data_IF_283809332525
#
_entry.id   IF_283809332525
#
_cell.length_a   1.000
_cell.length_b   1.000
_cell.length_c   1.000
_cell.angle_alpha   90.00
_cell.angle_beta   90.00
_cell.angle_gamma   90.00
#
_symmetry.space_group_name_H-M   'P 1'
#
loop_
_entity.id
_entity.type
_entity.pdbx_description
1 polymer ?
#
# COMPACT_ATOMS: atom_id res chain seq x y z
N UNK A 1 17.66 6.95 0.13
CA UNK A 1 16.88 6.64 -0.72
C UNK A 1 17.06 5.12 -0.76
N UNK A 2 16.59 3.75 -0.62
CA UNK A 2 16.97 2.38 -0.95
C UNK A 2 15.56 1.46 -2.06
N UNK A 3 15.67 1.52 -3.80
CA UNK A 3 15.04 0.51 -3.69
C UNK A 3 15.13 -1.28 -3.04
N UNK A 4 13.85 -1.74 -3.16
CA UNK A 4 13.22 -2.89 -2.28
C UNK A 4 14.08 -3.94 -3.83
N UNK A 5 14.85 -4.59 -3.58
CA UNK A 5 14.57 -5.62 -4.72
C UNK A 5 13.68 -7.26 -5.28
N UNK A 6 13.15 -6.51 -4.81
CA UNK A 6 11.63 -6.89 -5.16
C UNK A 6 10.51 -6.65 -6.14
N UNK A 7 9.43 -7.00 -6.33
CA UNK A 7 8.45 -6.88 -7.05
C UNK A 7 7.32 -6.80 -5.83
N UNK A 8 6.38 -5.83 -5.91
CA UNK A 8 5.37 -5.73 -5.51
C UNK A 8 4.15 -5.65 -5.96
N UNK A 9 3.05 -6.66 -6.09
CA UNK A 9 1.53 -6.14 -6.35
C UNK A 9 1.21 -5.78 -5.26
N UNK A 10 0.43 -4.40 -5.53
CA UNK A 10 -0.57 -3.82 -4.96
C UNK A 10 -2.01 -3.87 -5.42
N UNK A 11 -2.93 -4.52 -4.70
CA UNK A 11 -4.34 -4.37 -4.57
C UNK A 11 -5.73 -3.50 -3.63
N UNK A 12 -6.35 -3.03 -3.97
CA UNK A 12 -7.01 -2.98 -3.46
C UNK A 12 -8.15 -3.28 -2.51
N UNK A 13 -8.91 -3.27 -1.65
CA UNK A 13 -9.23 -4.85 -1.11
C UNK A 13 -10.66 -3.86 -0.52
N UNK A 14 -12.12 -4.16 -1.39
CA UNK A 14 -13.65 -3.70 -0.35
C UNK A 14 -14.31 -4.75 0.17
N UNK A 15 -14.20 -4.31 1.36
CA UNK A 15 -15.08 -5.63 2.03
C UNK A 15 -16.75 -6.08 1.35
N UNK A 16 -17.12 -6.99 1.65
CA UNK A 16 -18.63 -7.54 1.38
C UNK A 16 -19.40 -6.39 2.24
N UNK A 17 -20.56 -5.85 1.84
CA UNK A 17 -21.68 -4.65 2.41
C UNK A 17 -22.34 -5.95 3.24
N UNK A 18 -22.51 -6.89 3.57
CA UNK A 18 -23.42 -7.16 4.98
C UNK A 18 -21.97 -7.87 6.02
N UNK A 19 -20.63 -7.36 6.09
CA UNK A 19 -19.85 -7.49 6.80
C UNK A 19 -19.67 -6.10 7.45
N UNK A 20 -19.48 -6.27 8.89
CA UNK A 20 -18.33 -4.79 9.49
C UNK A 20 -16.85 -5.14 9.21
N UNK A 21 -16.68 -4.00 9.23
CA UNK A 21 -15.03 -3.93 9.37
C UNK A 21 -14.25 -4.59 10.33
N UNK A 22 -15.10 -5.15 11.57
CA UNK A 22 -14.46 -5.90 12.40
C UNK A 22 -14.45 -7.56 12.03
N UNK A 23 -15.73 -7.62 11.56
CA UNK A 23 -15.74 -9.11 10.63
C UNK A 23 -14.84 -9.57 9.38
N UNK A 24 -14.70 -8.01 8.50
CA UNK A 24 -13.95 -8.66 7.76
C UNK A 24 -12.04 -8.29 8.27
N UNK A 25 -11.66 -8.06 9.25
CA UNK A 25 -10.74 -7.66 9.73
C UNK A 25 -10.71 -9.57 10.45
N UNK A 26 -11.01 -9.32 10.85
CA UNK A 26 -11.25 -11.40 11.98
C UNK A 26 -11.10 -12.20 10.48
N UNK A 27 -12.03 -12.34 9.51
CA UNK A 27 -11.86 -13.43 8.66
C UNK A 27 -10.51 -12.94 7.93
N UNK A 28 -9.74 -12.16 7.35
CA UNK A 28 -9.09 -12.09 6.44
C UNK A 28 -7.98 -12.15 7.10
N UNK A 29 -7.29 -12.08 9.03
CA UNK A 29 -6.61 -12.39 10.12
C UNK A 29 -6.55 -13.69 10.15
N UNK A 30 -7.58 -14.78 9.95
CA UNK A 30 -7.96 -16.07 10.61
C UNK A 30 -7.89 -16.54 9.23
N UNK A 31 -9.19 -17.05 8.44
CA UNK A 31 -9.37 -17.64 7.61
C UNK A 31 -8.39 -17.63 6.05
N UNK A 32 -9.09 -16.63 6.28
CA UNK A 32 -7.84 -15.66 4.58
C UNK A 32 -6.42 -15.86 4.86
N UNK A 33 -6.35 -15.60 5.56
CA UNK A 33 -4.07 -15.81 5.55
C UNK A 33 -3.72 -17.14 6.03
N UNK A 34 -4.79 -18.26 6.06
CA UNK A 34 -4.17 -20.05 6.14
C UNK A 34 -4.26 -20.39 4.78
N UNK A 35 -5.25 -19.94 3.91
CA UNK A 35 -4.81 -19.46 2.14
C UNK A 35 -3.44 -19.00 1.87
N UNK A 36 -3.18 -17.81 2.43
CA UNK A 36 -2.21 -16.99 1.57
C UNK A 36 -0.77 -17.65 2.43
N UNK A 37 -0.39 -17.94 3.60
CA UNK A 37 0.19 -18.66 4.20
C UNK A 37 0.76 -19.91 3.27
N UNK A 38 -0.10 -20.82 2.97
CA UNK A 38 0.10 -21.83 2.26
C UNK A 38 0.59 -21.59 0.56
N UNK A 39 -0.07 -20.14 -0.01
CA UNK A 39 0.41 -19.78 -0.96
C UNK A 39 1.94 -19.40 -1.26
N UNK A 40 2.42 -18.35 -0.14
CA UNK A 40 3.32 -18.41 0.46
C UNK A 40 4.40 -19.82 0.15
N UNK A 41 3.98 -20.92 1.17
CA UNK A 41 4.99 -22.09 1.12
C UNK A 41 4.98 -22.67 -0.46
N UNK A 42 4.23 -22.67 -0.93
CA UNK A 42 3.98 -23.45 -2.22
C UNK A 42 4.22 -22.79 -3.66
N UNK A 43 4.82 -21.67 -3.74
CA UNK A 43 4.78 -20.81 -4.40
C UNK A 43 5.77 -19.66 -4.26
N UNK A 44 6.30 -18.81 -5.55
CA UNK A 44 7.50 -18.24 -5.47
C UNK A 44 7.11 -17.07 -4.87
N UNK A 45 6.15 -16.79 -4.49
CA UNK A 45 5.83 -16.01 -3.24
C UNK A 45 6.33 -15.58 -1.91
N UNK A 46 6.69 -14.45 -2.08
CA UNK A 46 7.74 -14.35 -0.89
C UNK A 46 6.98 -13.65 0.50
N UNK A 47 6.27 -13.13 0.38
CA UNK A 47 5.85 -12.41 1.24
C UNK A 47 3.87 -11.84 1.20
N UNK A 48 3.18 -11.55 2.39
CA UNK A 48 2.17 -11.30 2.00
C UNK A 48 1.70 -10.38 3.01
N UNK A 49 1.55 -9.11 2.68
CA UNK A 49 1.14 -7.80 3.62
C UNK A 49 0.01 -7.30 3.80
N UNK A 50 -1.18 -7.38 4.69
CA UNK A 50 -2.72 -6.95 4.81
C UNK A 50 -2.62 -5.86 5.40
N UNK A 51 -2.97 -4.27 4.61
CA UNK A 51 -3.33 -3.15 5.03
C UNK A 51 -4.89 -3.12 5.43
N UNK A 52 -5.35 -3.18 6.30
CA UNK A 52 -7.11 -2.91 6.69
C UNK A 52 -7.12 -1.72 7.70
N UNK A 53 -8.00 -0.95 7.06
CA UNK A 53 -8.67 0.57 7.34
C UNK A 53 -8.99 0.51 9.05
N UNK A 54 -8.57 1.39 10.06
CA UNK A 54 -9.07 1.41 11.39
C UNK A 54 -10.44 1.62 11.28
N UNK A 55 -10.64 1.83 10.67
CA UNK A 55 -12.63 2.85 10.57
C UNK A 55 -12.22 4.44 11.44
N UNK A 56 -11.34 4.88 11.86
CA UNK A 56 -11.74 6.06 13.15
C UNK A 56 -10.99 7.14 12.97
N UNK A 57 -10.38 7.58 11.36
CA UNK A 57 -10.12 8.19 11.04
C UNK A 57 -10.37 8.17 9.47
N UNK A 58 -11.61 9.29 8.92
CA UNK A 58 -11.78 10.14 7.44
C UNK A 58 -11.02 11.04 7.49
N UNK A 59 -9.97 10.89 6.62
CA UNK A 59 -9.03 11.84 6.04
C UNK A 59 -9.98 12.35 4.78
N UNK A 60 -9.79 13.70 5.24
CA UNK A 60 -10.76 14.40 4.17
C UNK A 60 -12.05 14.39 3.88
N UNK A 61 -13.12 13.58 5.05
CA UNK A 61 -14.39 13.97 5.70
C UNK A 61 -15.27 13.11 4.84
N UNK A 62 -14.24 12.02 3.50
CA UNK A 62 -15.37 10.94 2.86
C UNK A 62 -14.70 9.63 3.40
N UNK A 63 -15.89 8.93 3.41
CA UNK A 63 -15.72 7.21 3.60
C UNK A 63 -15.00 7.04 2.53
N UNK A 64 -13.37 6.09 2.61
CA UNK A 64 -12.69 5.51 1.49
C UNK A 64 -13.75 4.38 0.68
N UNK A 65 -13.77 4.75 -0.85
CA UNK A 65 -14.41 3.58 -1.30
C UNK A 65 -13.57 1.93 -0.97
N UNK A 66 -12.39 1.73 0.08
CA UNK A 66 -11.58 0.80 0.14
C UNK A 66 -11.83 0.21 1.69
N UNK A 67 -11.70 -0.78 1.72
CA UNK A 67 -11.10 -1.51 3.39
C UNK A 67 -10.02 -1.94 3.46
N UNK A 68 -9.38 -2.12 2.65
CA UNK A 68 -7.50 -2.36 3.06
C UNK A 68 -7.07 -2.45 1.59
N UNK A 69 -6.16 -2.83 1.81
CA UNK A 69 -4.96 -2.70 0.42
C UNK A 69 -4.47 -4.69 0.57
N UNK A 70 -4.19 -5.15 -0.21
CA UNK A 70 -2.97 -5.93 -0.26
C UNK A 70 -1.56 -5.98 -0.53
N UNK A 71 -0.26 -6.53 -0.11
CA UNK A 71 0.81 -6.52 -0.71
C UNK A 71 1.17 -7.84 -0.70
N UNK A 72 2.03 -7.84 -2.01
CA UNK A 72 2.06 -9.28 -2.46
C UNK A 72 3.56 -9.21 -3.15
N UNK A 73 5.05 -9.95 -2.40
CA UNK A 73 6.09 -9.52 -3.21
C UNK A 73 6.73 -11.00 -4.08
N UNK A 74 7.45 -10.26 -4.63
CA UNK A 74 8.31 -11.97 -5.70
C UNK A 74 9.72 -11.19 -6.07
N UNK A 75 10.23 -12.41 -6.20
CA UNK A 75 11.73 -11.71 -6.76
C UNK A 75 11.69 -11.25 -8.41
N UNK A 76 10.74 -12.00 -8.91
CA UNK A 76 10.89 -11.19 -10.28
C UNK A 76 9.59 -11.46 -10.83
N UNK A 77 9.11 -10.47 -12.08
CA UNK A 77 7.87 -10.25 -12.69
C UNK A 77 7.35 -11.40 -13.15
N UNK A 78 7.66 -12.32 -13.79
CA UNK A 78 7.82 -13.57 -14.19
C UNK A 78 7.17 -14.85 -12.95
N UNK A 79 7.67 -14.75 -11.63
CA UNK A 79 7.10 -15.36 -10.50
C UNK A 79 5.82 -14.66 -10.23
N UNK A 80 5.56 -13.67 -10.43
CA UNK A 80 4.51 -12.77 -9.97
C UNK A 80 3.60 -13.14 -10.76
N UNK A 81 3.44 -13.08 -12.02
CA UNK A 81 2.65 -13.33 -13.12
C UNK A 81 2.04 -14.55 -12.97
N UNK A 82 3.54 -16.11 -13.26
CA UNK A 82 3.10 -17.35 -13.13
C UNK A 82 2.01 -18.05 -12.10
N UNK A 83 2.19 -17.14 -10.82
CA UNK A 83 1.74 -17.64 -9.03
C UNK A 83 0.48 -17.08 -9.15
N UNK A 84 0.10 -15.37 -10.54
CA UNK A 84 -1.34 -15.27 -10.10
C UNK A 84 -2.03 -16.17 -10.63
N UNK A 85 -1.86 -16.27 -12.07
CA UNK A 85 -2.35 -17.27 -12.89
C UNK A 85 -2.26 -18.97 -12.53
N UNK A 86 -1.73 -18.73 -11.56
CA UNK A 86 -1.78 -20.63 -10.90
C UNK A 86 -2.42 -21.48 -10.33
N UNK A 87 -2.72 -22.50 -10.16
CA UNK A 87 -3.77 -22.90 -8.95
C UNK A 87 -3.29 -22.70 -7.93
N UNK A 88 -1.95 -22.87 -7.16
CA UNK A 88 -2.15 -22.36 -5.98
C UNK A 88 -2.69 -20.92 -5.45
N UNK A 89 -2.55 -19.69 -6.12
CA UNK A 89 -3.89 -18.58 -6.00
C UNK A 89 -4.95 -19.22 -5.91
N UNK A 90 -5.62 -19.91 -6.98
CA UNK A 90 -7.21 -20.57 -7.34
C UNK A 90 -8.07 -20.46 -5.73
N UNK A 91 -7.56 -20.94 -5.07
CA UNK A 91 -8.08 -21.25 -3.67
C UNK A 91 -8.36 -19.76 -2.70
N UNK A 92 -7.04 -19.23 -2.97
CA UNK A 92 -7.39 -18.06 -2.14
C UNK A 92 -8.34 -16.82 -2.92
N UNK A 93 -8.05 -16.70 -4.37
CA UNK A 93 -9.49 -16.07 -4.91
C UNK A 93 -10.64 -16.73 -4.63
N UNK A 94 -11.21 -17.93 -4.72
CA UNK A 94 -12.47 -18.82 -4.07
C UNK A 94 -12.57 -18.64 -2.95
N UNK A 95 -11.69 -18.14 -1.76
CA UNK A 95 -11.94 -18.13 -0.53
C UNK A 95 -12.19 -16.33 -0.19
N UNK A 96 -12.06 -15.70 -1.18
CA UNK A 96 -12.12 -14.23 -1.34
C UNK A 96 -13.55 -14.11 -1.22
N UNK A 97 -13.89 -14.54 -1.83
CA UNK A 97 -15.78 -14.22 -2.13
C UNK A 97 -16.70 -14.64 -0.75
N UNK A 98 -15.83 -14.68 0.43
CA UNK A 98 -16.58 -14.89 1.99
C UNK A 98 -16.37 -13.70 2.30
N UNK A 99 -15.25 -12.75 1.82
CA UNK A 99 -15.15 -11.33 2.60
C UNK A 99 -14.85 -10.12 1.77
N UNK A 100 -13.85 -10.23 0.31
CA UNK A 100 -14.58 -9.16 -0.41
C UNK A 100 -15.86 -9.11 -1.32
N UNK A 101 -16.18 -7.56 -1.43
CA UNK A 101 -17.19 -7.47 -2.62
C UNK A 101 -16.32 -7.69 -3.84
N UNK A 102 -16.60 -8.79 -5.36
CA UNK A 102 -16.27 -8.70 -6.33
C UNK A 102 -16.87 -8.59 -7.42
N UNK A 103 -17.66 -7.59 -7.00
CA UNK A 103 -18.56 -7.17 -7.79
C UNK A 103 -17.96 -5.90 -8.99
N UNK A 104 -16.71 -5.96 -9.02
CA UNK A 104 -15.79 -4.80 -9.40
C UNK A 104 -14.15 -5.96 -9.55
N UNK A 105 -13.62 -5.54 -10.60
CA UNK A 105 -12.09 -5.96 -10.17
C UNK A 105 -11.41 -5.11 -9.58
N UNK A 106 -10.82 -5.56 -8.20
CA UNK A 106 -10.37 -4.57 -7.37
C UNK A 106 -9.00 -4.27 -8.27
N UNK A 107 -8.69 -2.44 -7.98
CA UNK A 107 -8.08 -1.82 -8.91
C UNK A 107 -6.42 -2.56 -8.51
N UNK A 108 -5.49 -2.87 -9.12
CA UNK A 108 -4.32 -3.26 -8.78
C UNK A 108 -2.99 -3.37 -9.73
N UNK A 109 -2.00 -3.10 -9.82
CA UNK A 109 -0.41 -2.56 -9.84
C UNK A 109 0.43 -3.72 -9.70
N UNK A 110 1.11 -4.06 -10.38
CA UNK A 110 2.68 -4.63 -10.19
C UNK A 110 3.55 -3.02 -10.12
N UNK A 111 4.37 -3.81 -9.17
CA UNK A 111 5.11 -2.23 -8.84
C UNK A 111 6.40 -2.32 -8.35
N UNK A 112 7.44 -1.20 -8.60
CA UNK A 112 8.93 -1.35 -7.57
C UNK A 112 8.65 -0.21 -6.40
N UNK A 113 8.81 -0.90 -5.51
CA UNK A 113 8.92 0.12 -4.07
C UNK A 113 10.53 0.54 -3.59
N UNK A 114 9.78 1.83 -3.39
CA UNK A 114 11.28 2.49 -2.84
C UNK A 114 10.89 3.02 -1.41
N UNK A 115 11.90 2.44 -0.54
CA UNK A 115 12.41 3.51 0.87
C UNK A 115 13.05 4.57 0.92
N UNK A 116 11.72 5.48 1.19
CA UNK A 116 12.76 6.99 0.90
C UNK A 116 12.97 7.83 2.07
N UNK A 117 12.49 7.39 2.88
CA UNK A 117 13.11 8.10 4.27
C UNK A 117 12.63 7.34 5.67
N UNK A 118 13.35 7.04 6.52
CA UNK A 118 13.29 6.80 7.99
C UNK A 118 13.90 7.14 8.88
N UNK A 119 13.48 7.38 10.07
CA UNK A 119 13.82 7.44 11.22
C UNK A 119 14.97 6.15 11.84
N UNK A 120 16.17 6.84 12.12
CA UNK A 120 17.21 6.07 12.70
C UNK A 120 16.58 4.96 13.72
N UNK A 121 15.74 5.30 14.52
CA UNK A 121 15.24 4.88 15.83
C UNK A 121 14.00 4.28 15.42
N UNK A 122 13.57 4.15 14.08
CA UNK A 122 11.87 3.42 13.92
C UNK A 122 11.59 2.11 14.23
N UNK A 123 12.71 1.39 14.82
CA UNK A 123 13.08 -0.10 15.07
C UNK A 123 12.74 -0.92 13.90
N UNK A 124 12.78 -2.25 14.09
CA UNK A 124 12.85 -3.21 12.74
C UNK A 124 11.80 -2.78 12.11
N UNK A 125 11.50 -2.82 10.72
CA UNK A 125 11.06 -1.79 9.90
C UNK A 125 9.52 -2.81 10.05
N UNK A 126 8.85 -3.43 10.73
CA UNK A 126 7.89 -4.49 11.11
C UNK A 126 8.01 -5.06 12.19
N UNK A 127 6.56 -4.05 13.46
CA UNK A 127 6.44 -4.79 14.42
C UNK A 127 5.05 -5.89 13.68
N UNK A 128 4.93 -7.45 13.98
CA UNK A 128 4.67 -8.22 13.53
C UNK A 128 3.12 -7.87 12.84
N UNK A 129 2.69 -6.89 13.68
CA UNK A 129 1.14 -6.58 13.71
C UNK A 129 0.83 -5.39 14.20
N UNK A 130 -0.01 -4.60 13.38
CA UNK A 130 -0.33 -3.58 14.40
C UNK A 130 0.17 -2.20 13.64
N UNK A 131 0.97 -2.11 12.98
CA UNK A 131 1.92 -1.04 12.87
C UNK A 131 0.52 0.19 11.87
N UNK A 132 0.48 1.38 12.53
CA UNK A 132 -0.06 2.07 11.51
C UNK A 132 0.36 3.17 10.70
N UNK A 133 -0.46 2.73 9.70
CA UNK A 133 -0.19 3.96 8.08
C UNK A 133 -1.03 4.39 7.38
N UNK A 134 -1.01 5.49 7.11
CA UNK A 134 -1.25 6.30 5.73
C UNK A 134 -1.22 5.59 4.15
N UNK A 135 -2.35 5.29 3.83
CA UNK A 135 -1.83 4.96 2.42
C UNK A 135 -2.72 5.73 1.52
N UNK A 136 -2.15 6.27 0.53
CA UNK A 136 -2.81 7.16 -0.37
C UNK A 136 -2.49 6.95 -2.11
N UNK A 137 -3.23 6.29 -2.88
CA UNK A 137 -2.69 6.06 -4.65
C UNK A 137 -2.83 7.62 -4.95
N UNK A 138 -2.05 7.40 -6.17
CA UNK A 138 -0.84 8.88 -6.58
C UNK A 138 -1.21 8.48 -7.80
N UNK A 139 -2.00 9.36 -9.02
CA UNK A 139 -1.94 9.62 -10.09
C UNK A 139 -0.83 10.47 -10.72
N UNK A 140 -0.73 10.28 -11.84
CA UNK A 140 0.70 11.15 -12.27
C UNK A 140 -0.03 12.22 -12.98
N UNK A 141 0.45 13.79 -13.23
CA UNK A 141 -0.08 14.61 -14.35
C UNK A 141 -0.32 13.65 -15.70
N UNK A 142 -0.91 14.10 -16.36
CA UNK A 142 -1.36 13.74 -17.41
C UNK A 142 -0.29 14.25 -18.36
N UNK A 143 0.15 15.39 -18.08
CA UNK A 143 1.47 16.02 -19.02
C UNK A 143 2.49 15.35 -19.00
N UNK A 144 3.01 14.63 -17.91
CA UNK A 144 4.20 13.96 -17.38
C UNK A 144 3.88 12.16 -17.99
N UNK A 145 5.56 11.83 -18.71
CA UNK A 145 5.15 10.38 -18.52
C UNK A 145 5.59 9.64 -17.33
N UNK A 146 5.47 8.50 -17.43
CA UNK A 146 5.60 7.86 -16.32
C UNK A 146 6.87 8.03 -15.13
N UNK A 147 8.28 7.99 -16.65
CA UNK A 147 9.43 8.21 -16.17
C UNK A 147 9.54 9.51 -15.35
N UNK A 148 8.86 10.97 -16.11
CA UNK A 148 9.31 11.98 -15.42
C UNK A 148 8.84 12.19 -14.37
N UNK A 149 7.67 11.06 -13.68
CA UNK A 149 6.41 11.31 -12.48
C UNK A 149 7.19 10.91 -11.41
N UNK A 150 8.27 9.21 -11.62
CA UNK A 150 8.97 8.39 -10.98
C UNK A 150 10.50 9.15 -10.40
N UNK A 151 10.74 10.02 -11.70
CA UNK A 151 12.42 11.17 -11.80
C UNK A 151 11.67 12.18 -10.38
N UNK A 152 10.80 12.72 -10.89
CA UNK A 152 10.37 13.99 -9.94
C UNK A 152 10.40 13.68 -8.50
N UNK A 153 8.77 12.49 -8.22
CA UNK A 153 9.09 11.45 -6.84
C UNK A 153 10.50 11.69 -6.05
N UNK A 154 11.34 10.75 -6.64
CA UNK A 154 12.22 9.99 -6.62
C UNK A 154 13.58 11.34 -5.63
N UNK A 155 13.49 12.48 -6.97
CA UNK A 155 14.69 13.29 -6.75
C UNK A 155 14.55 14.97 -6.28
N UNK A 156 13.13 15.25 -6.45
CA UNK A 156 12.43 16.63 -5.75
C UNK A 156 11.57 16.05 -4.39
N UNK A 157 10.51 15.68 -4.67
CA UNK A 157 9.59 15.53 -3.83
C UNK A 157 10.09 14.64 -2.09
N UNK A 158 10.79 13.78 -2.69
CA UNK A 158 11.62 12.80 -1.75
C UNK A 158 12.03 13.82 -0.49
N UNK A 159 12.79 14.70 -0.96
CA UNK A 159 13.12 15.96 0.01
C UNK A 159 12.38 16.34 0.89
N UNK A 160 11.17 16.72 0.67
CA UNK A 160 9.81 17.42 1.45
C UNK A 160 9.60 16.03 2.42
N UNK A 161 9.46 14.87 1.42
CA UNK A 161 9.29 13.94 2.84
C UNK A 161 10.62 13.16 3.75
N UNK A 162 11.20 13.63 3.32
CA UNK A 162 12.75 13.03 4.33
C UNK A 162 12.50 14.29 5.60
N UNK A 163 12.24 15.76 5.14
CA UNK A 163 12.02 16.68 6.02
C UNK A 163 11.10 16.60 7.02
N UNK A 164 9.65 15.66 6.52
CA UNK A 164 8.46 15.52 7.07
C UNK A 164 9.08 14.46 8.16
N UNK A 165 9.93 13.15 8.19
CA UNK A 165 9.82 12.63 8.88
C UNK A 165 11.19 12.62 9.83
N UNK A 166 11.95 14.23 9.73
CA UNK A 166 12.42 14.70 10.68
C UNK A 166 11.77 15.40 11.39
N UNK A 167 10.52 16.11 11.41
CA UNK A 167 9.92 17.10 12.12
C UNK A 167 8.91 16.59 12.50
N UNK A 168 8.34 15.45 11.98
CA UNK A 168 6.73 14.94 12.76
C UNK A 168 7.02 13.67 13.46
N UNK A 169 5.24 13.02 13.15
CA UNK A 169 5.73 11.89 13.87
C UNK A 169 5.49 10.71 13.04
N UNK A 170 6.16 10.85 11.85
CA UNK A 170 6.03 10.31 10.73
C UNK A 170 7.49 9.40 10.40
N UNK A 171 7.07 7.87 11.14
CA UNK A 171 8.31 7.15 11.31
C UNK A 171 8.74 6.37 9.52
N UNK A 172 8.52 6.44 8.72
CA UNK A 172 9.24 6.09 7.59
C UNK A 172 7.99 6.21 6.40
N UNK A 173 8.37 6.43 5.66
CA UNK A 173 7.45 6.77 4.26
C UNK A 173 8.47 6.10 3.08
N UNK A 174 7.18 5.05 2.20
CA UNK A 174 7.53 4.51 1.46
C UNK A 174 6.86 5.06 0.53
N UNK A 175 7.22 4.81 -0.96
CA UNK A 175 6.91 5.12 -2.56
C UNK A 175 6.88 4.28 -2.74
N UNK A 176 5.54 3.46 -3.46
CA UNK A 176 5.46 2.25 -4.48
C UNK A 176 5.38 3.35 -6.06
N UNK A 177 5.72 2.64 -6.94
CA UNK A 177 5.22 3.05 -8.53
C UNK A 177 5.26 2.14 -9.25
N UNK A 178 4.06 2.19 -9.83
CA UNK A 178 3.15 1.31 -10.67
C UNK A 178 4.62 0.70 -11.96
N UNK A 179 4.28 -0.22 -12.09
CA UNK A 179 5.45 -0.40 -13.56
C UNK A 179 4.40 -0.64 -14.84
N UNK A 180 4.91 0.22 -16.04
CA UNK A 180 4.41 0.17 -17.15
C UNK A 180 3.51 -1.13 -17.62
N UNK A 181 2.46 -0.90 -18.12
CA UNK A 181 2.13 -2.65 -19.13
C UNK A 181 1.22 -2.39 -20.32
N UNK A 182 1.93 -3.09 -20.70
CA UNK A 182 1.44 -3.18 -22.48
C UNK A 182 0.32 -2.38 -22.83
N UNK A 183 -0.64 -2.71 -22.71
CA UNK A 183 -2.07 -2.54 -23.24
C UNK A 183 -3.17 -0.93 -22.55
N UNK A 184 -2.71 -0.49 -21.16
CA UNK A 184 -3.59 0.32 -20.98
C UNK A 184 -2.90 0.52 -19.28
N UNK A 185 -3.01 1.72 -19.73
CA UNK A 185 -2.07 2.76 -18.34
C UNK A 185 -2.50 2.40 -16.86
N UNK A 186 -1.74 1.96 -15.88
CA UNK A 186 -1.99 1.47 -15.09
C UNK A 186 -3.27 2.24 -14.34
N UNK A 187 -4.38 1.42 -12.87
CA UNK A 187 -4.89 2.10 -12.45
C UNK A 187 -4.45 3.49 -11.20
N UNK A 188 -3.76 3.60 -10.99
CA UNK A 188 -3.07 4.65 -10.60
C UNK A 188 -1.14 4.43 -10.63
N UNK A 189 -0.55 5.72 -11.00
CA UNK A 189 0.53 5.36 -11.11
C UNK A 189 1.43 5.18 -9.89
N UNK A 190 0.87 5.57 -8.51
CA UNK A 190 2.30 5.13 -7.66
C UNK A 190 0.75 4.89 -6.23
N UNK A 191 1.68 4.58 -5.00
CA UNK A 191 0.94 4.42 -3.71
C UNK A 191 2.04 5.34 -2.45
N UNK A 192 2.01 6.29 -1.70
CA UNK A 192 2.54 6.47 -0.69
C UNK A 192 1.89 6.06 0.34
N UNK A 193 3.00 5.20 1.07
CA UNK A 193 2.70 5.13 2.46
C UNK A 193 3.58 5.24 3.85
N UNK A 194 2.69 6.86 4.52
CA UNK A 194 3.33 7.11 5.83
C UNK A 194 2.95 6.20 7.18
N UNK A 195 4.22 5.39 7.51
CA UNK A 195 4.10 5.12 8.78
C UNK A 195 4.21 5.59 9.92
N UNK A 196 3.00 5.34 11.29
CA UNK A 196 3.30 6.08 12.81
C UNK A 196 3.27 5.17 13.72
N UNK A 197 3.42 5.82 14.79
CA UNK A 197 3.17 4.62 16.27
C UNK A 197 1.86 4.87 17.00
N UNK A 198 1.41 6.01 16.60
CA UNK A 198 0.19 6.21 17.17
C UNK A 198 -0.91 7.45 16.44
N UNK A 199 -2.14 7.03 16.98
CA UNK A 199 -3.27 7.69 15.95
C UNK A 199 -3.24 9.56 15.94
N UNK A 200 -2.51 9.82 17.55
CA UNK A 200 -2.54 11.11 17.84
C UNK A 200 -1.04 11.97 16.68
N UNK A 201 -0.11 11.17 16.30
CA UNK A 201 0.75 11.80 15.25
C UNK A 201 0.07 12.17 14.26
N UNK A 202 -0.80 10.98 13.52
CA UNK A 202 -1.63 11.33 12.08
C UNK A 202 -2.27 12.92 12.44
N UNK A 203 -3.17 12.75 13.61
CA UNK A 203 -4.06 13.95 13.90
C UNK A 203 -2.97 15.06 13.97
N UNK A 204 -2.02 15.01 14.60
CA UNK A 204 -1.19 16.34 14.19
C UNK A 204 -0.53 16.09 13.02
N UNK A 205 -0.30 16.23 12.49
CA UNK A 205 0.33 16.26 11.28
C UNK A 205 -0.68 16.95 10.59
N UNK A 206 -2.17 16.40 10.64
CA UNK A 206 -3.04 16.87 9.35
C UNK A 206 -3.60 18.82 9.86
N UNK A 207 -3.12 18.45 11.26
CA UNK A 207 -3.65 20.18 12.07
C UNK A 207 -2.44 21.01 11.86
N UNK A 208 -0.94 20.36 11.38
CA UNK A 208 -0.14 21.02 11.22
C UNK A 208 0.06 21.64 9.74
N UNK A 209 1.14 21.88 9.27
CA UNK A 209 1.34 22.91 8.38
C UNK A 209 1.90 22.03 7.12
N UNK A 210 2.08 20.92 7.30
CA UNK A 210 2.73 19.71 5.99
C UNK A 210 1.89 19.44 5.29
N UNK A 211 0.60 18.79 5.56
CA UNK A 211 -0.21 18.69 4.36
C UNK A 211 -0.26 19.92 3.44
N UNK A 212 -0.14 21.25 4.29
CA UNK A 212 -0.60 22.20 2.54
C UNK A 212 1.11 22.34 1.93
N UNK A 213 2.06 22.08 2.70
CA UNK A 213 3.65 22.16 1.91
C UNK A 213 3.65 21.10 1.17
N UNK A 214 3.10 19.60 1.30
CA UNK A 214 2.84 18.53 0.46
C UNK A 214 2.48 19.37 -0.57
N UNK A 215 0.74 19.50 -0.98
CA UNK A 215 0.36 19.52 -1.94
C UNK A 215 0.44 20.64 -2.71
N UNK A 216 1.32 21.75 -1.97
CA UNK A 216 1.83 22.63 -3.05
C UNK A 216 3.01 21.83 -4.06
N UNK A 217 3.61 21.12 -3.60
CA UNK A 217 4.48 20.50 -4.29
C UNK A 217 4.20 19.13 -5.09
N UNK A 218 2.87 18.47 -4.71
CA UNK A 218 2.40 17.58 -5.10
C UNK A 218 1.88 17.94 -6.60
N UNK A 219 1.60 19.59 -6.84
CA UNK A 219 1.25 20.04 -8.05
C UNK A 219 1.51 19.85 -9.23
N UNK A 220 3.04 19.61 -9.23
CA UNK A 220 4.24 19.36 -10.03
C UNK A 220 4.24 18.10 -10.48
N UNK A 221 3.80 17.66 -10.07
CA UNK A 221 3.87 16.03 -10.14
C UNK A 221 2.98 15.24 -10.55
N UNK A 222 1.36 15.47 -9.24
CA UNK A 222 0.37 14.79 -9.54
C UNK A 222 -0.84 15.37 -9.77
N UNK A 223 -1.63 14.76 -10.25
CA UNK A 223 -3.32 15.01 -10.61
C UNK A 223 -3.68 15.43 -9.99
N UNK A 224 -4.20 16.19 -9.20
CA UNK A 224 -4.45 16.65 -8.12
C UNK A 224 -6.55 16.40 -7.98
N UNK A 225 -6.91 15.82 -9.19
CA UNK A 225 -8.35 16.33 -8.99
C UNK A 225 -8.82 14.34 -9.75
N UNK A 226 -7.83 13.71 -9.61
CA UNK A 226 -8.00 12.07 -9.51
C UNK A 226 -8.81 11.73 -8.07
N UNK A 227 -9.06 10.99 -8.56
CA UNK A 227 -10.00 10.21 -7.22
C UNK A 227 -9.05 8.99 -6.52
N UNK A 228 -8.18 9.78 -5.90
CA UNK A 228 -7.40 9.52 -5.01
C UNK A 228 -7.66 8.57 -3.44
N UNK A 229 -7.61 7.08 -3.77
CA UNK A 229 -8.03 6.85 -2.48
C UNK A 229 -6.73 7.04 -1.16
N UNK A 230 -7.43 6.92 -0.13
CA UNK A 230 -6.81 7.69 1.24
C UNK A 230 -7.20 6.71 2.17
N UNK A 231 -6.33 6.09 3.27
CA UNK A 231 -6.88 5.37 4.11
C UNK A 231 -5.98 5.13 5.41
N UNK A 232 -6.42 4.96 6.36
CA UNK A 232 -5.84 4.91 7.62
C UNK A 232 -5.85 3.71 8.17
N UNK A 233 -4.79 2.93 8.10
CA UNK A 233 -4.68 1.23 8.31
C UNK A 233 -3.52 0.97 9.03
N UNK A 234 -4.10 -0.57 9.80
CA UNK A 234 -2.92 -1.37 10.37
C UNK A 234 -2.19 -1.93 9.45
N UNK A 235 -1.32 -2.29 9.82
CA UNK A 235 -0.65 -3.34 8.66
C UNK A 235 -0.37 -4.27 8.81
N UNK A 236 -0.45 -5.48 8.54
CA UNK A 236 -0.15 -7.13 9.27
C UNK A 236 0.60 -7.77 8.49
N UNK A 237 1.78 -8.49 8.74
CA UNK A 237 2.58 -9.08 7.99
C UNK A 237 1.75 -11.00 8.48
N UNK A 238 1.29 -11.26 6.81
CA UNK A 238 0.72 -12.02 7.17
C UNK A 238 1.54 -13.53 7.26
N UNK A 239 3.04 -13.88 6.00
CA UNK A 239 3.89 -14.45 6.28
C UNK A 239 4.87 -13.55 5.23
N UNK A 240 6.18 -13.76 5.41
CA UNK A 240 7.79 -14.14 5.06
C UNK A 240 8.75 -14.76 4.97
N UNK A 241 8.74 -15.21 3.85
CA UNK A 241 10.10 -16.12 3.75
C UNK A 241 11.30 -15.65 4.24
N UNK A 242 11.59 -14.85 4.37
CA UNK A 242 12.91 -14.09 5.28
C UNK A 242 12.71 -14.31 6.34
N UNK A 243 12.16 -13.96 6.93
CA UNK A 243 11.53 -14.43 8.72
C UNK A 243 10.92 -15.85 9.76
N UNK A 244 11.42 -16.49 8.33
CA UNK A 244 10.89 -17.52 8.85
C UNK A 244 12.40 -19.05 8.81
N UNK A 245 13.21 -18.40 8.51
CA UNK A 245 14.70 -19.02 9.03
C UNK A 245 14.77 -18.46 10.38
#
# INVERSE_FOLDING_TARGET
MRKANKIKIVRLVKRRADLSLAQFKNYWLTRHAEHERRAIEATPLQKVVASIATGEVALGGTVPPFDGMVSLYFKSLEDARATLSGPATAAMREDAKNFVALSEMPPQVFADEYLISEKPDAGPSMKPSGQLKIIRTVYRRRDLTHAKFKDYWLNHHSRLEHKVVQTTGVQRIVATFALPNDHEGPEFDGVAELYFNRLEDIRAMFAGPVPAMMRRDEENFVQMDAPAVRLVAEEYVIGDKETAE
#
